data_IF_700955171911
#
_entry.id   IF_700955171911
#
_cell.length_a   1.000
_cell.length_b   1.000
_cell.length_c   1.000
_cell.angle_alpha   90.00
_cell.angle_beta   90.00
_cell.angle_gamma   90.00
#
_symmetry.space_group_name_H-M   'P 1'
#
loop_
_entity.id
_entity.type
_entity.pdbx_description
1 polymer ?
#
# COMPACT_ATOMS: atom_id res chain seq x y z
N UNK A 1 -9.90 2.75 23.90
CA UNK A 1 -8.48 1.85 23.66
C UNK A 1 -7.50 2.55 23.06
N UNK A 2 -6.56 3.09 22.55
CA UNK A 2 -5.63 3.36 21.28
C UNK A 2 -5.22 2.29 20.44
N UNK A 3 -5.03 2.43 18.68
CA UNK A 3 -4.79 1.21 18.28
C UNK A 3 -3.28 1.91 17.64
N UNK A 4 -2.56 1.20 17.74
CA UNK A 4 -0.97 1.88 17.03
C UNK A 4 -0.53 0.64 16.17
N UNK A 5 -0.72 0.83 15.28
CA UNK A 5 0.14 0.12 14.15
C UNK A 5 1.41 0.15 14.42
N UNK A 6 2.41 -1.37 14.23
CA UNK A 6 3.58 -1.67 14.65
C UNK A 6 4.11 -2.26 13.22
N UNK A 7 4.78 -1.47 12.80
CA UNK A 7 5.32 -2.21 10.60
C UNK A 7 6.68 -2.60 11.31
N UNK A 8 6.96 -3.45 10.85
CA UNK A 8 7.99 -4.77 11.21
C UNK A 8 8.86 -4.57 10.24
N UNK A 9 10.18 -3.65 10.07
CA UNK A 9 10.64 -3.38 8.74
C UNK A 9 12.33 -3.96 9.00
N UNK A 10 12.25 -4.75 10.28
CA UNK A 10 14.15 -5.32 9.83
C UNK A 10 14.38 -5.75 9.48
N UNK A 11 13.58 -6.65 8.45
CA UNK A 11 14.20 -7.89 7.55
C UNK A 11 15.09 -7.35 6.48
N UNK A 12 15.89 -7.81 6.53
CA UNK A 12 17.45 -7.95 5.47
C UNK A 12 16.95 -8.40 4.23
N UNK A 13 16.16 -9.51 3.97
CA UNK A 13 15.43 -10.28 2.92
C UNK A 13 16.42 -10.79 2.08
N UNK A 14 17.35 -11.63 2.76
CA UNK A 14 18.65 -12.46 1.90
C UNK A 14 18.19 -13.12 0.69
N UNK A 15 16.32 -13.52 0.90
CA UNK A 15 16.35 -14.76 -0.05
C UNK A 15 15.88 -14.41 -1.84
N UNK A 16 15.45 -13.16 -1.48
CA UNK A 16 15.52 -12.22 -2.95
C UNK A 16 16.65 -11.70 -3.85
N UNK A 17 17.38 -11.60 -3.11
CA UNK A 17 18.91 -11.09 -3.78
C UNK A 17 18.93 -9.54 -4.60
N UNK A 18 18.12 -8.76 -3.93
CA UNK A 18 17.97 -7.43 -4.89
C UNK A 18 19.19 -6.93 -4.35
N UNK A 19 20.08 -6.28 -3.81
CA UNK A 19 21.10 -5.63 -3.75
C UNK A 19 20.68 -4.43 -2.37
N UNK A 20 19.03 -4.66 -2.59
CA UNK A 20 18.43 -3.85 -1.26
C UNK A 20 17.20 -4.55 -0.68
N UNK A 21 17.48 -4.12 0.42
CA UNK A 21 16.08 -4.82 1.44
C UNK A 21 14.89 -4.49 0.59
N UNK A 22 14.28 -6.03 0.74
CA UNK A 22 12.58 -5.78 0.15
C UNK A 22 11.75 -4.78 0.05
N UNK A 23 11.88 -4.50 1.26
CA UNK A 23 10.90 -3.44 1.87
C UNK A 23 11.09 -1.87 1.00
N UNK A 24 12.20 -1.65 0.37
CA UNK A 24 12.81 -0.63 -0.43
C UNK A 24 12.43 -0.67 -2.08
N UNK A 25 11.91 -1.57 -1.89
CA UNK A 25 11.54 -2.34 -3.80
C UNK A 25 10.39 -1.59 -4.38
N UNK A 26 10.65 -0.87 -5.34
CA UNK A 26 9.65 -0.21 -5.86
C UNK A 26 8.99 -0.84 -6.57
N UNK A 27 6.74 -0.83 -6.33
CA UNK A 27 6.00 -1.31 -6.57
C UNK A 27 4.84 -0.21 -6.74
N UNK A 28 4.38 -0.11 -8.22
CA UNK A 28 3.14 0.77 -8.65
C UNK A 28 3.97 2.07 -8.20
N UNK A 29 4.63 2.57 -8.44
CA UNK A 29 5.43 3.92 -8.07
C UNK A 29 5.97 4.24 -6.88
N UNK A 30 5.87 3.62 -5.71
CA UNK A 30 6.13 3.60 -4.28
C UNK A 30 6.66 2.62 -3.74
N UNK A 31 7.51 2.21 -3.06
CA UNK A 31 7.97 1.60 -1.87
C UNK A 31 7.37 0.73 -1.21
N UNK A 32 7.60 -0.75 -1.43
CA UNK A 32 6.69 -1.34 -0.68
C UNK A 32 6.19 -1.18 1.16
N UNK A 33 7.07 -0.77 1.78
CA UNK A 33 7.05 0.64 2.96
C UNK A 33 6.24 1.14 3.04
N UNK A 34 6.31 2.05 1.96
CA UNK A 34 5.22 3.17 1.55
C UNK A 34 3.51 2.83 1.73
N UNK A 35 3.75 2.20 0.62
CA UNK A 35 2.56 0.97 0.20
C UNK A 35 1.88 1.02 1.81
N UNK A 36 2.51 -0.28 2.56
CA UNK A 36 1.68 -0.42 4.32
C UNK A 36 1.48 0.54 4.85
N UNK A 37 2.63 1.39 4.93
CA UNK A 37 2.44 3.06 6.05
C UNK A 37 0.76 3.25 5.79
N UNK A 38 1.04 3.72 3.89
CA UNK A 38 -0.09 4.46 3.74
C UNK A 38 -1.74 4.19 4.09
N UNK A 39 -1.77 2.78 3.87
CA UNK A 39 -2.64 2.36 4.23
C UNK A 39 -3.30 1.95 5.88
N UNK A 40 -2.49 2.17 6.60
CA UNK A 40 -2.67 2.31 8.13
C UNK A 40 -2.52 3.66 8.28
N UNK A 41 -2.07 4.58 7.43
CA UNK A 41 -1.68 6.11 7.73
C UNK A 41 -3.60 7.22 7.50
N UNK A 42 -3.87 5.92 6.68
CA UNK A 42 -5.51 6.26 6.19
C UNK A 42 -6.53 5.65 6.95
N UNK A 43 -6.05 4.76 7.78
CA UNK A 43 -7.58 3.92 8.27
C UNK A 43 -8.09 4.78 9.42
N UNK A 44 -9.12 5.09 9.58
CA UNK A 44 -9.50 5.86 10.96
C UNK A 44 -9.19 5.48 12.44
N UNK A 45 -9.49 4.13 12.53
CA UNK A 45 -9.55 3.77 13.46
C UNK A 45 -7.71 3.89 14.14
N UNK A 46 -6.91 3.87 13.19
CA UNK A 46 -5.55 3.71 13.52
C UNK A 46 -5.33 4.90 14.18
N UNK A 47 -4.64 5.31 15.48
CA UNK A 47 -4.47 6.83 16.02
C UNK A 47 -3.13 6.83 16.09
N UNK A 48 -2.09 5.72 15.70
CA UNK A 48 -0.41 5.94 15.89
C UNK A 48 0.41 5.14 14.92
N UNK A 49 1.44 5.22 14.24
CA UNK A 49 2.02 4.05 13.70
C UNK A 49 3.61 4.43 14.37
N UNK A 50 4.06 3.25 14.33
CA UNK A 50 5.86 3.28 14.79
C UNK A 50 6.32 1.94 14.05
N UNK A 51 7.30 2.33 13.74
CA UNK A 51 8.40 1.67 12.94
C UNK A 51 9.30 0.83 13.06
N UNK A 52 9.60 -0.34 13.41
CA UNK A 52 10.55 -0.64 13.51
C UNK A 52 11.46 -1.50 12.50
N UNK A 53 12.56 -1.01 12.43
CA UNK A 53 13.55 -1.16 11.55
C UNK A 53 15.06 -1.25 11.99
N UNK A 54 15.69 -1.34 10.73
CA UNK A 54 17.02 -1.65 11.28
C UNK A 54 17.67 0.10 11.22
N UNK A 55 18.68 0.33 12.46
CA UNK A 55 19.09 1.66 12.20
C UNK A 55 19.80 2.40 11.15
N UNK A 56 20.47 1.66 9.95
CA UNK A 56 21.07 2.31 8.69
C UNK A 56 19.59 2.79 8.01
N UNK A 57 18.64 2.55 7.96
CA UNK A 57 17.92 2.98 7.35
C UNK A 57 16.93 3.87 8.21
N UNK A 58 16.84 4.75 9.42
CA UNK A 58 15.84 5.45 9.80
C UNK A 58 16.00 6.81 9.16
N UNK A 59 16.91 6.79 8.91
CA UNK A 59 17.10 8.21 8.22
C UNK A 59 16.27 8.06 6.44
N UNK A 60 16.43 7.17 5.86
CA UNK A 60 15.51 7.15 4.94
C UNK A 60 14.08 6.96 4.96
N UNK A 61 13.54 6.36 6.19
CA UNK A 61 12.23 5.87 6.22
C UNK A 61 11.57 7.08 7.08
N UNK A 62 12.82 8.13 7.64
CA UNK A 62 12.16 9.35 8.21
C UNK A 62 12.28 10.38 6.50
N UNK A 63 12.61 10.44 5.47
CA UNK A 63 12.13 10.74 4.42
C UNK A 63 11.44 10.73 3.63
N UNK A 64 10.63 9.18 3.95
CA UNK A 64 8.98 8.67 3.39
C UNK A 64 8.33 9.22 4.02
N UNK A 65 8.29 9.50 5.66
CA UNK A 65 7.52 9.73 6.26
C UNK A 65 6.95 11.64 6.34
N UNK A 66 8.25 12.67 5.94
CA UNK A 66 7.82 13.55 5.73
C UNK A 66 7.46 13.89 4.28
N UNK A 67 7.62 13.38 3.29
CA UNK A 67 7.37 13.18 1.69
C UNK A 67 6.19 12.81 2.08
N UNK A 68 5.31 11.79 2.41
CA UNK A 68 4.35 11.11 2.20
C UNK A 68 3.23 12.00 2.94
N UNK A 69 3.85 12.83 4.09
CA UNK A 69 3.31 13.32 5.59
C UNK A 69 2.22 12.36 6.01
N UNK A 70 3.43 11.66 6.52
CA UNK A 70 2.53 10.70 7.23
C UNK A 70 2.68 10.57 8.79
N UNK A 71 1.81 11.75 8.67
CA UNK A 71 1.37 12.24 10.18
C UNK A 71 0.80 11.42 11.34
N UNK A 72 0.49 10.51 10.99
CA UNK A 72 0.30 9.11 12.24
C UNK A 72 1.94 8.48 12.78
N UNK A 73 2.36 8.69 11.82
CA UNK A 73 4.26 7.89 12.20
C UNK A 73 4.99 9.02 13.24
N UNK A 74 4.99 8.65 14.35
CA UNK A 74 5.10 9.23 15.94
C UNK A 74 6.65 8.44 16.47
N UNK A 75 6.65 7.14 16.00
CA UNK A 75 8.31 6.41 16.44
C UNK A 75 8.65 5.86 15.14
N UNK A 76 9.95 5.53 15.21
CA UNK A 76 10.84 4.46 13.97
C UNK A 76 11.90 4.04 15.67
N UNK A 77 11.44 2.81 15.58
CA UNK A 77 12.19 2.13 16.76
C UNK A 77 13.35 1.31 15.82
N UNK A 78 14.18 0.96 17.05
CA UNK A 78 15.88 0.06 16.25
C UNK A 78 14.83 -1.55 16.30
N UNK A 79 15.16 -2.29 15.31
CA UNK A 79 14.87 -3.59 15.04
C UNK A 79 16.31 -4.16 15.64
N UNK A 80 15.46 -5.98 16.31
CA UNK A 80 16.96 -6.27 16.37
C UNK A 80 16.85 -7.63 15.51
N UNK A 81 18.30 -8.69 16.17
CA UNK A 81 19.09 -9.31 14.73
C UNK A 81 17.66 -10.52 14.19
N UNK A 82 16.86 -10.70 15.60
CA UNK A 82 15.69 -11.61 15.59
C UNK A 82 14.85 -10.84 15.39
N UNK A 83 12.72 -11.35 14.79
CA UNK A 83 12.01 -10.89 14.68
C UNK A 83 11.43 -10.34 16.35
N UNK A 84 11.46 -11.31 17.15
CA UNK A 84 10.85 -10.95 18.54
C UNK A 84 11.58 -9.85 19.43
N UNK A 85 12.91 -9.29 19.21
CA UNK A 85 13.71 -8.74 19.76
C UNK A 85 13.33 -7.18 18.95
N UNK A 86 12.45 -7.33 17.56
CA UNK A 86 11.67 -6.34 16.91
C UNK A 86 10.71 -6.11 17.90
N UNK A 87 9.80 -7.04 17.77
CA UNK A 87 8.44 -6.75 18.57
C UNK A 87 8.36 -6.97 20.08
N UNK A 88 9.89 -6.85 20.70
CA UNK A 88 10.14 -6.62 22.07
C UNK A 88 10.39 -4.97 22.13
N UNK A 89 11.18 -4.45 20.77
CA UNK A 89 11.53 -2.90 20.77
C UNK A 89 10.45 -2.52 20.79
N UNK A 90 9.26 -2.56 20.24
CA UNK A 90 7.73 -2.05 20.14
C UNK A 90 6.82 -2.17 21.42
N UNK A 91 7.43 -3.21 22.00
CA UNK A 91 6.43 -3.02 23.46
C UNK A 91 7.19 -2.51 24.54
N UNK A 92 8.58 -2.51 24.70
CA UNK A 92 9.20 -1.74 25.28
C UNK A 92 9.13 0.15 25.33
N UNK A 93 8.59 0.11 23.98
CA UNK A 93 8.29 2.23 23.73
C UNK A 93 6.99 2.74 24.31
N UNK A 94 5.85 1.07 24.62
CA UNK A 94 4.32 1.41 25.02
C UNK A 94 4.48 1.29 26.44
N UNK A 95 5.50 0.36 27.12
CA UNK A 95 4.98 -0.34 28.40
C UNK A 95 4.65 0.43 29.27
N UNK A 96 4.89 1.74 29.87
CA UNK A 96 5.25 2.89 30.43
C UNK A 96 3.53 3.81 30.55
N UNK A 97 3.45 3.68 29.12
CA UNK A 97 1.60 4.47 28.80
C UNK A 97 0.48 4.12 29.48
N UNK A 98 -0.89 4.00 28.31
CA UNK A 98 -1.62 4.16 28.96
C UNK A 98 -2.14 2.40 28.11
N UNK A 99 -2.98 1.98 28.96
CA UNK A 99 -3.32 0.74 28.13
C UNK A 99 -3.75 0.68 26.37
N UNK A 100 -2.97 -0.20 25.42
CA UNK A 100 -3.34 0.29 23.61
C UNK A 100 -3.46 -1.11 23.27
N UNK A 101 -3.80 -1.41 22.16
CA UNK A 101 -3.57 -2.19 21.45
C UNK A 101 -2.59 -1.84 20.37
N UNK A 102 -1.55 -2.65 20.52
CA UNK A 102 -0.34 -3.28 19.43
C UNK A 102 -0.86 -4.00 18.47
N UNK A 103 -0.57 -3.11 17.12
CA UNK A 103 -1.13 -4.15 15.93
C UNK A 103 0.28 -4.37 15.04
N UNK A 104 0.81 -5.52 15.11
CA UNK A 104 2.09 -5.70 14.52
C UNK A 104 1.72 -6.44 13.19
N UNK A 105 2.30 -5.18 12.20
CA UNK A 105 2.54 -5.87 10.71
C UNK A 105 3.79 -5.75 9.95
N UNK A 106 3.72 -6.83 8.80
CA UNK A 106 4.99 -7.28 8.35
C UNK A 106 5.03 -5.95 7.13
N UNK A 107 6.25 -4.81 7.11
CA UNK A 107 6.27 -3.87 6.00
C UNK A 107 6.44 -4.69 4.83
N UNK A 108 6.45 -5.79 4.62
CA UNK A 108 6.35 -6.69 3.08
C UNK A 108 5.24 -7.18 2.83
N UNK A 109 4.32 -6.64 3.31
CA UNK A 109 2.51 -7.02 2.73
C UNK A 109 2.08 -5.62 2.29
N UNK A 110 2.50 -5.19 1.32
CA UNK A 110 1.41 -3.71 0.94
C UNK A 110 0.65 -3.81 0.34
N UNK A 111 -0.46 -5.30 0.37
CA UNK A 111 -1.54 -5.22 -0.04
C UNK A 111 -2.63 -5.60 1.00
N UNK A 112 -2.01 -5.33 2.33
CA UNK A 112 -2.99 -5.12 3.12
C UNK A 112 -4.59 -4.09 3.10
N UNK A 113 -5.57 -4.37 3.41
CA UNK A 113 -6.83 -4.00 3.23
C UNK A 113 -7.09 -3.05 4.36
N UNK A 114 -8.26 -2.41 4.81
CA UNK A 114 -8.86 -1.66 5.70
C UNK A 114 -9.80 -2.38 6.26
N UNK A 115 -10.37 -3.22 5.50
CA UNK A 115 -11.40 -4.61 6.00
C UNK A 115 -10.87 -5.86 6.97
N UNK A 116 -9.43 -5.60 6.47
CA UNK A 116 -8.47 -6.51 7.35
C UNK A 116 -8.25 -6.01 8.75
N UNK A 117 -7.89 -4.57 8.44
CA UNK A 117 -7.26 -3.83 9.82
C UNK A 117 -8.86 -3.65 10.97
N UNK A 118 -10.05 -3.24 10.33
CA UNK A 118 -10.99 -2.89 11.06
C UNK A 118 -11.45 -4.29 11.53
N UNK A 119 -11.61 -5.80 10.84
CA UNK A 119 -11.75 -7.01 11.45
C UNK A 119 -10.72 -6.87 12.94
N UNK A 120 -9.44 -6.71 12.43
CA UNK A 120 -8.91 -7.05 14.37
C UNK A 120 -8.97 -6.17 14.97
N UNK A 121 -9.42 -4.60 14.95
CA UNK A 121 -10.01 -4.08 15.69
C UNK A 121 -10.81 -4.40 16.17
N UNK A 122 -12.13 -4.72 15.73
CA UNK A 122 -13.29 -4.97 16.33
C UNK A 122 -12.80 -6.27 17.56
N UNK A 123 -12.05 -7.58 17.16
CA UNK A 123 -12.10 -8.46 17.59
C UNK A 123 -11.39 -8.05 18.90
N UNK A 124 -10.09 -7.14 18.72
CA UNK A 124 -9.40 -6.49 20.04
C UNK A 124 -10.55 -5.97 20.74
N UNK A 125 -11.54 -5.66 20.50
CA UNK A 125 -12.80 -5.22 21.85
C UNK A 125 -13.15 -6.23 22.58
N UNK A 126 -13.06 -7.33 22.16
CA UNK A 126 -13.75 -8.89 22.98
C UNK A 126 -12.47 -9.84 23.21
N UNK A 127 -11.32 -9.80 22.18
CA UNK A 127 -10.33 -10.60 22.81
C UNK A 127 -9.20 -10.08 23.02
N UNK A 128 -7.96 -10.47 23.64
CA UNK A 128 -6.80 -9.76 24.48
C UNK A 128 -5.76 -10.37 22.94
N UNK A 129 -5.78 -11.11 22.30
CA UNK A 129 -4.99 -12.12 20.91
C UNK A 129 -5.63 -11.73 20.02
N UNK A 130 -5.19 -11.54 18.68
CA UNK A 130 -5.81 -11.41 17.87
C UNK A 130 -4.85 -11.90 16.47
N UNK A 131 -5.35 -13.31 15.57
CA UNK A 131 -4.44 -13.59 14.58
C UNK A 131 -5.39 -12.79 13.02
N UNK A 132 -4.51 -13.14 12.00
CA UNK A 132 -5.27 -13.04 10.50
C UNK A 132 -4.77 -14.25 9.78
N UNK A 133 -5.59 -14.76 9.86
CA UNK A 133 -5.36 -15.90 8.72
C UNK A 133 -6.20 -16.43 7.78
N UNK A 134 -5.88 -17.29 6.01
CA UNK A 134 -6.69 -17.64 5.46
C UNK A 134 -6.50 -19.18 5.54
N UNK A 135 -8.26 -20.03 4.70
CA UNK A 135 -8.03 -21.47 4.22
C UNK A 135 -6.92 -21.61 3.75
N UNK A 136 -5.80 -22.99 4.14
CA UNK A 136 -5.13 -23.31 3.34
C UNK A 136 -5.72 -24.05 1.83
N UNK A 137 -5.25 -23.65 0.67
CA UNK A 137 -5.66 -24.00 -0.53
C UNK A 137 -5.08 -25.31 -0.50
N UNK A 138 -3.67 -25.95 -0.07
CA UNK A 138 -2.93 -26.82 -0.81
C UNK A 138 -2.98 -27.80 1.14
N UNK A 139 -3.04 -28.93 0.03
CA UNK A 139 -3.13 -29.97 1.31
C UNK A 139 -1.30 -30.04 2.16
N UNK A 140 -1.41 -29.92 3.37
CA UNK A 140 -0.16 -30.10 3.82
C UNK A 140 -0.03 -31.52 4.65
N UNK A 141 1.78 -31.68 4.61
CA UNK A 141 2.13 -33.41 4.67
C UNK A 141 3.34 -32.59 6.38
N UNK A 142 3.03 -33.52 7.24
CA UNK A 142 3.74 -33.54 8.41
C UNK A 142 4.79 -34.26 7.61
N UNK A 143 6.13 -34.47 7.78
CA UNK A 143 7.59 -35.26 7.44
C UNK A 143 8.08 -34.91 8.89
N UNK A 144 9.11 -36.47 8.52
CA UNK A 144 9.83 -36.35 9.66
C UNK A 144 11.26 -35.93 9.32
N UNK A 145 12.60 -36.25 10.04
CA UNK A 145 14.03 -35.70 9.34
C UNK A 145 14.37 -36.61 8.03
N UNK A 146 13.80 -38.02 7.83
CA UNK A 146 13.73 -38.79 6.62
C UNK A 146 13.23 -38.12 5.68
N UNK A 147 12.61 -37.04 6.02
CA UNK A 147 11.78 -36.82 4.95
C UNK A 147 10.36 -37.45 4.09
N UNK A 148 10.20 -38.70 5.58
CA UNK A 148 9.04 -39.81 5.31
C UNK A 148 7.56 -38.90 5.97
N UNK A 149 6.40 -38.94 4.72
CA UNK A 149 5.12 -38.05 5.90
C UNK A 149 5.35 -39.71 7.16
N UNK A 150 5.29 -38.67 7.84
CA UNK A 150 4.60 -38.91 9.42
C UNK A 150 2.44 -38.49 9.63
N UNK A 151 2.25 -37.66 8.63
CA UNK A 151 0.73 -37.28 8.99
C UNK A 151 0.45 -36.21 7.81
N UNK A 152 -0.89 -36.08 7.61
CA UNK A 152 -1.40 -35.42 6.32
C UNK A 152 -2.92 -34.67 7.51
N UNK A 153 -2.80 -33.31 8.50
CA UNK A 153 -3.38 -32.99 8.86
C UNK A 153 -4.86 -32.98 7.98
N UNK A 154 -6.47 -32.92 8.72
CA UNK A 154 -7.19 -32.30 8.08
C UNK A 154 -7.43 -30.74 7.37
N UNK A 155 -7.51 -30.43 5.96
CA UNK A 155 -7.11 -29.22 5.33
C UNK A 155 -8.05 -28.42 5.94
N UNK A 156 -9.65 -28.73 6.26
CA UNK A 156 -10.52 -27.94 7.07
C UNK A 156 -10.16 -27.01 8.28
N UNK A 157 -9.31 -27.65 9.06
CA UNK A 157 -8.72 -26.87 10.32
C UNK A 157 -7.30 -25.83 9.93
N UNK A 158 -6.78 -26.33 9.13
CA UNK A 158 -5.38 -25.48 9.08
C UNK A 158 -5.59 -24.05 8.28
N UNK A 159 -4.63 -23.31 8.71
CA UNK A 159 -5.03 -21.81 8.34
C UNK A 159 -3.34 -21.45 7.94
N UNK A 160 -3.10 -20.82 7.28
CA UNK A 160 -2.06 -20.06 6.98
C UNK A 160 -1.78 -18.54 7.25
N UNK A 161 -1.20 -17.93 8.32
CA UNK A 161 -0.78 -16.89 9.43
C UNK A 161 -1.08 -16.28 8.51
N UNK A 162 -1.42 -14.52 8.33
CA UNK A 162 -0.54 -13.46 7.81
C UNK A 162 -0.42 -12.47 9.04
N UNK A 163 -0.02 -11.34 9.07
CA UNK A 163 -0.66 -10.19 9.35
C UNK A 163 -1.65 -9.26 9.10
N UNK A 164 -1.91 -8.52 9.55
CA UNK A 164 -1.76 -7.94 11.44
C UNK A 164 -1.98 -8.95 12.23
N UNK A 165 -0.85 -8.96 13.31
CA UNK A 165 -1.31 -9.64 14.40
C UNK A 165 -1.71 -8.47 15.55
N UNK A 166 -2.75 -8.92 16.27
CA UNK A 166 -3.23 -7.12 17.12
C UNK A 166 -3.15 -8.24 18.74
N UNK A 167 -2.50 -7.32 19.53
CA UNK A 167 -2.76 -8.00 21.01
C UNK A 167 -2.92 -6.11 21.70
N UNK A 168 -3.79 -6.59 22.86
CA UNK A 168 -3.20 -5.73 24.08
C UNK A 168 -1.78 -5.22 24.45
N UNK A 169 -1.71 -4.21 24.97
CA UNK A 169 -0.28 -4.21 25.38
C UNK A 169 0.55 -5.00 26.61
N UNK A 170 -0.53 -4.96 27.49
CA UNK A 170 -0.15 -5.76 28.84
C UNK A 170 -0.48 -7.72 28.47
N UNK A 171 -1.23 -7.94 27.54
CA UNK A 171 -1.26 -9.22 27.73
C UNK A 171 0.14 -9.92 26.69
N UNK A 172 0.58 -8.99 25.73
CA UNK A 172 1.32 -9.18 24.97
C UNK A 172 2.65 -9.14 25.42
N UNK A 173 3.13 -8.23 25.97
CA UNK A 173 4.36 -7.84 27.54
C UNK A 173 4.31 -9.19 28.54
N UNK A 174 3.16 -9.20 28.81
CA UNK A 174 3.25 -10.46 29.72
C UNK A 174 3.77 -11.92 29.43
N UNK A 175 3.22 -12.10 27.92
CA UNK A 175 3.61 -13.20 27.51
C UNK A 175 5.03 -13.09 27.45
N UNK A 176 5.53 -11.37 26.49
CA UNK A 176 7.21 -11.94 26.08
C UNK A 176 8.12 -11.89 27.79
N UNK A 177 7.39 -11.32 28.52
CA UNK A 177 7.97 -11.50 30.34
C UNK A 177 8.26 -13.23 30.25
N UNK A 178 7.47 -14.22 30.45
CA UNK A 178 7.57 -15.36 30.21
C UNK A 178 8.45 -16.26 29.64
N UNK A 179 8.34 -15.62 28.11
CA UNK A 179 9.06 -16.13 27.07
C UNK A 179 10.64 -16.07 27.58
N UNK A 180 10.83 -14.96 27.86
CA UNK A 180 12.36 -14.32 28.29
C UNK A 180 12.84 -15.17 29.67
N UNK A 181 12.36 -15.69 30.11
CA UNK A 181 12.99 -16.42 31.16
C UNK A 181 13.01 -17.83 30.47
N UNK A 182 12.81 -18.59 29.26
CA UNK A 182 12.75 -19.75 28.76
C UNK A 182 14.45 -19.59 28.21
N UNK A 183 15.49 -20.63 28.93
CA UNK A 183 16.85 -20.52 27.67
C UNK A 183 16.73 -20.75 26.60
N UNK A 184 15.55 -21.79 26.29
CA UNK A 184 15.30 -22.34 24.82
C UNK A 184 14.46 -21.27 24.06
N UNK A 185 13.82 -20.86 24.02
CA UNK A 185 13.18 -19.61 23.63
C UNK A 185 12.94 -19.40 22.02
N UNK A 186 12.58 -19.78 21.42
CA UNK A 186 12.21 -19.87 19.97
C UNK A 186 10.89 -19.59 19.92
N UNK A 187 10.80 -18.33 18.41
CA UNK A 187 9.22 -18.16 18.30
C UNK A 187 9.44 -17.61 16.92
N UNK A 188 8.48 -17.68 15.87
CA UNK A 188 8.31 -17.46 14.65
C UNK A 188 7.40 -16.37 14.32
N UNK A 189 5.95 -15.87 15.63
CA UNK A 189 5.68 -15.14 15.40
C UNK A 189 5.05 -14.68 16.81
N UNK A 190 4.82 -13.56 17.18
CA UNK A 190 3.80 -13.12 18.29
C UNK A 190 2.81 -13.40 18.93
N UNK A 191 2.11 -14.19 18.12
CA UNK A 191 0.87 -15.55 18.68
C UNK A 191 1.05 -16.47 19.00
N UNK A 192 2.32 -17.32 18.25
CA UNK A 192 3.15 -18.60 18.94
C UNK A 192 3.78 -18.43 20.43
N UNK A 193 4.16 -16.94 20.64
CA UNK A 193 4.72 -16.49 21.94
C UNK A 193 3.83 -16.42 22.82
N UNK A 194 2.13 -15.88 23.02
CA UNK A 194 0.69 -15.93 23.41
C UNK A 194 0.61 -16.92 23.68
N UNK A 195 0.32 -18.15 22.60
CA UNK A 195 0.04 -19.83 22.59
C UNK A 195 1.14 -20.16 23.96
N UNK A 196 2.32 -20.10 23.68
CA UNK A 196 3.31 -21.15 24.57
C UNK A 196 3.30 -21.17 25.93
N UNK A 197 3.51 -19.40 26.26
CA UNK A 197 3.64 -18.76 27.65
C UNK A 197 2.28 -18.24 27.98
N UNK A 198 1.36 -17.93 27.55
CA UNK A 198 0.19 -17.86 28.04
C UNK A 198 -1.13 -18.54 27.60
N UNK A 199 -1.05 -20.03 27.72
CA UNK A 199 -1.74 -20.75 27.50
C UNK A 199 -3.77 -20.45 27.76
N UNK A 200 -3.60 -19.81 28.83
CA UNK A 200 -5.30 -19.75 29.25
C UNK A 200 -5.89 -18.16 28.12
N UNK A 201 -4.62 -17.68 27.22
CA UNK A 201 -5.32 -16.58 26.83
C UNK A 201 -5.74 -16.98 25.21
N UNK A 202 -6.83 -16.74 24.60
CA UNK A 202 -7.44 -17.60 23.52
C UNK A 202 -7.44 -16.24 22.14
N UNK A 203 -6.41 -16.89 21.42
CA UNK A 203 -6.20 -16.51 20.55
C UNK A 203 -7.48 -15.99 19.38
N UNK A 204 -8.32 -15.02 18.83
CA UNK A 204 -9.04 -15.19 18.11
C UNK A 204 -8.74 -15.15 16.71
N UNK A 205 -8.92 -16.00 15.69
CA UNK A 205 -8.21 -15.58 13.91
C UNK A 205 -9.93 -14.84 13.48
N UNK A 206 -9.42 -13.89 12.90
CA UNK A 206 -10.16 -13.16 11.84
C UNK A 206 -9.86 -13.22 10.31
N UNK A 207 -10.84 -13.24 9.22
CA UNK A 207 -10.20 -13.59 7.91
C UNK A 207 -9.69 -13.10 7.51
N UNK A 208 -8.60 -13.41 6.76
CA UNK A 208 -7.55 -12.31 5.70
C UNK A 208 -7.68 -12.36 4.73
N UNK A 209 -6.65 -12.19 3.64
CA UNK A 209 -7.32 -11.93 1.98
C UNK A 209 -6.57 -12.58 1.26
N UNK A 210 -6.28 -13.03 0.21
CA UNK A 210 -5.31 -13.52 -0.48
C UNK A 210 -4.70 -12.74 -1.28
N UNK A 211 -5.10 -11.81 -0.78
CA UNK A 211 -4.07 -10.60 -1.61
C UNK A 211 -3.33 -10.41 -0.83
N UNK A 212 -3.48 -10.20 0.74
CA UNK A 212 -2.83 -10.03 1.72
C UNK A 212 -1.12 -10.59 1.72
N UNK A 213 -0.64 -10.91 0.59
CA UNK A 213 0.58 -12.06 0.72
C UNK A 213 2.18 -10.88 0.93
N UNK A 214 2.63 -12.05 1.53
CA UNK A 214 4.40 -10.97 1.55
C UNK A 214 5.20 -11.40 0.70
N UNK A 215 5.79 -10.52 0.60
CA UNK A 215 7.06 -10.37 -0.82
C UNK A 215 8.03 -10.96 -0.09
N UNK A 216 8.37 -12.59 -0.43
CA UNK A 216 9.59 -13.31 0.19
C UNK A 216 10.53 -13.39 -0.69
N UNK A 217 9.86 -14.28 -1.96
CA UNK A 217 10.13 -14.40 -3.51
C UNK A 217 10.67 -13.63 -4.53
N UNK A 218 11.26 -13.60 -5.56
CA UNK A 218 11.67 -12.77 -6.77
C UNK A 218 9.92 -12.58 -7.70
N UNK A 219 9.25 -13.61 -7.73
CA UNK A 219 8.17 -13.92 -8.17
C UNK A 219 7.15 -13.64 -7.79
N UNK A 220 6.97 -13.07 -6.29
CA UNK A 220 5.90 -12.47 -5.32
C UNK A 220 5.82 -10.86 -6.23
N UNK A 221 6.86 -10.66 -6.31
CA UNK A 221 7.06 -8.86 -6.53
C UNK A 221 6.37 -8.75 -8.00
N UNK A 222 6.36 -9.56 -8.53
CA UNK A 222 5.30 -9.13 -10.56
C UNK A 222 4.03 -9.44 -10.22
N UNK A 223 3.79 -10.76 -9.31
CA UNK A 223 2.30 -10.77 -8.86
C UNK A 223 1.63 -9.67 -7.95
N UNK A 224 2.81 -9.24 -6.89
CA UNK A 224 1.98 -8.08 -6.19
C UNK A 224 1.66 -6.64 -6.89
N UNK A 225 2.65 -6.77 -8.42
CA UNK A 225 2.64 -5.66 -9.08
C UNK A 225 1.48 -5.45 -9.74
N UNK A 226 1.12 -6.80 -10.07
CA UNK A 226 -0.04 -7.10 -10.93
C UNK A 226 -1.32 -7.10 -10.32
N UNK A 227 -1.53 -6.97 -9.01
CA UNK A 227 -2.60 -7.10 -7.76
C UNK A 227 -2.79 -5.44 -7.29
N UNK A 228 -1.42 -4.46 -7.75
CA UNK A 228 -1.63 -3.62 -7.68
C UNK A 228 -2.53 -3.06 -9.41
N UNK A 229 -2.14 -3.11 -10.09
CA UNK A 229 -2.72 -3.01 -11.07
C UNK A 229 -4.17 -3.29 -11.46
N UNK A 230 -4.32 -4.47 -11.02
CA UNK A 230 -5.91 -4.93 -11.26
C UNK A 230 -6.88 -4.31 -9.70
N UNK A 231 -6.15 -3.64 -8.64
CA UNK A 231 -7.22 -2.80 -7.58
C UNK A 231 -7.30 -1.39 -8.38
N UNK A 232 -6.45 -0.98 -9.35
CA UNK A 232 -6.63 -0.03 -9.92
C UNK A 232 -7.53 0.14 -11.04
N UNK A 233 -7.71 -0.92 -11.82
CA UNK A 233 -8.71 -1.30 -12.41
C UNK A 233 -9.48 -1.60 -12.25
N UNK A 234 -9.92 -1.83 -11.05
CA UNK A 234 -10.95 -2.35 -10.39
C UNK A 234 -11.68 -0.49 -9.52
N UNK A 235 -11.56 0.39 -10.01
CA UNK A 235 -12.13 1.61 -9.80
C UNK A 235 -13.41 0.88 -9.84
N UNK A 236 -14.51 0.80 -9.19
CA UNK A 236 -15.62 1.18 -9.20
C UNK A 236 -16.19 2.87 -10.09
N UNK A 237 -16.88 3.09 -10.94
CA UNK A 237 -17.01 4.43 -11.15
C UNK A 237 -17.59 4.74 -9.63
N UNK A 238 -16.25 5.54 -9.71
CA UNK A 238 -16.58 7.03 -8.52
C UNK A 238 -17.22 7.76 -9.19
N UNK A 239 -18.56 7.56 -8.99
CA UNK A 239 -20.22 8.33 -9.63
C UNK A 239 -19.20 10.15 -8.86
N UNK A 240 -19.00 10.78 -9.44
CA UNK A 240 -18.89 12.03 -8.89
C UNK A 240 -20.10 12.66 -7.51
N UNK A 241 -19.38 12.84 -6.08
CA UNK A 241 -20.49 13.16 -5.49
C UNK A 241 -21.00 14.92 -6.14
N UNK A 242 -22.07 14.91 -5.16
CA UNK A 242 -22.52 16.54 -5.67
C UNK A 242 -21.97 17.71 -5.27
N UNK A 243 -20.90 17.51 -4.20
CA UNK A 243 -20.02 18.53 -3.75
C UNK A 243 -19.06 18.44 -4.51
N UNK A 244 -18.18 17.23 -5.57
CA UNK A 244 -17.17 17.31 -6.70
C UNK A 244 -17.81 17.98 -8.14
N UNK A 245 -19.11 17.62 -8.24
CA UNK A 245 -19.44 18.31 -9.44
C UNK A 245 -19.33 19.61 -9.38
N UNK A 246 -20.14 20.12 -8.19
CA UNK A 246 -20.37 21.80 -7.53
C UNK A 246 -18.84 22.72 -7.88
N UNK A 247 -18.12 22.03 -7.69
CA UNK A 247 -16.60 22.55 -7.30
C UNK A 247 -15.80 23.06 -9.55
N UNK A 248 -16.64 21.94 -9.90
CA UNK A 248 -16.67 22.31 -11.83
C UNK A 248 -17.63 23.32 -12.08
N UNK A 249 -18.58 23.67 -11.41
CA UNK A 249 -19.52 24.17 -12.10
C UNK A 249 -19.29 25.92 -12.55
N UNK A 250 -19.19 25.89 -13.51
CA UNK A 250 -18.93 27.27 -14.02
C UNK A 250 -17.47 27.36 -14.15
N UNK A 251 -16.35 27.01 -14.25
CA UNK A 251 -15.14 26.79 -14.14
C UNK A 251 -14.90 26.99 -16.04
N UNK A 252 -14.12 27.38 -16.17
CA UNK A 252 -13.33 27.65 -17.75
C UNK A 252 -11.95 26.55 -17.25
N UNK A 253 -12.19 25.93 -18.48
CA UNK A 253 -11.17 24.74 -18.79
C UNK A 253 -10.67 24.81 -19.89
N UNK A 254 -9.45 24.57 -20.19
CA UNK A 254 -8.78 24.88 -21.79
C UNK A 254 -8.29 23.35 -21.55
N UNK A 255 -8.65 22.68 -22.60
CA UNK A 255 -7.95 20.93 -22.70
C UNK A 255 -7.53 20.70 -23.66
N UNK A 256 -6.40 20.42 -24.05
CA UNK A 256 -5.45 19.78 -25.54
C UNK A 256 -5.45 18.37 -25.09
N UNK A 257 -5.43 17.92 -26.22
CA UNK A 257 -5.54 16.15 -26.67
C UNK A 257 -7.10 15.79 -26.56
N UNK A 258 -7.91 17.01 -26.90
CA UNK A 258 -9.30 16.28 -26.67
C UNK A 258 -10.36 15.72 -27.18
N UNK A 259 -9.78 15.54 -28.93
CA UNK A 259 -10.37 14.58 -30.18
C UNK A 259 -10.57 12.94 -29.39
N UNK A 260 -10.33 12.01 -28.51
CA UNK A 260 -10.23 11.41 -28.64
C UNK A 260 -9.76 10.24 -27.28
N UNK A 261 -9.71 9.44 -26.36
CA UNK A 261 -9.56 8.68 -25.35
C UNK A 261 -9.47 9.56 -24.01
N UNK A 262 -8.37 9.44 -23.30
CA UNK A 262 -8.93 10.20 -22.02
C UNK A 262 -9.11 11.66 -21.85
N UNK A 263 -8.60 12.39 -22.88
CA UNK A 263 -8.79 13.89 -23.36
C UNK A 263 -10.57 13.96 -23.92
N UNK A 264 -11.22 12.87 -24.57
CA UNK A 264 -12.30 13.56 -25.15
C UNK A 264 -13.22 12.76 -23.92
N UNK A 265 -13.38 12.08 -23.07
CA UNK A 265 -13.63 11.43 -22.06
C UNK A 265 -14.30 12.07 -20.82
N UNK A 266 -12.90 12.79 -20.48
CA UNK A 266 -12.64 14.58 -19.58
C UNK A 266 -13.28 15.37 -19.98
N UNK A 267 -13.08 15.71 -21.19
CA UNK A 267 -14.11 17.07 -21.78
C UNK A 267 -15.28 16.56 -21.62
N UNK A 268 -16.32 16.01 -21.72
CA UNK A 268 -17.56 15.16 -21.59
C UNK A 268 -17.75 15.23 -20.13
N UNK A 269 -16.97 14.57 -19.38
CA UNK A 269 -17.67 14.24 -17.71
C UNK A 269 -17.21 15.74 -17.07
N UNK A 270 -16.48 16.72 -17.60
CA UNK A 270 -16.65 18.31 -17.26
C UNK A 270 -17.43 18.82 -17.41
N UNK A 271 -18.08 18.84 -19.06
CA UNK A 271 -19.34 19.46 -19.34
C UNK A 271 -20.26 19.35 -18.96
N UNK A 272 -20.46 18.11 -18.29
CA UNK A 272 -22.04 16.98 -17.46
C UNK A 272 -21.24 17.80 -16.05
N UNK A 273 -20.28 18.23 -15.66
CA UNK A 273 -20.41 18.84 -14.49
C UNK A 273 -20.52 20.12 -14.35
N UNK A 274 -20.90 21.21 -15.37
CA UNK A 274 -21.35 22.28 -15.93
C UNK A 274 -20.21 23.34 -16.26
N UNK A 275 -18.97 22.40 -16.35
CA UNK A 275 -17.82 23.26 -16.56
C UNK A 275 -17.75 23.66 -17.93
N UNK A 276 -17.47 24.88 -18.67
CA UNK A 276 -17.05 25.54 -20.14
C UNK A 276 -15.67 24.89 -20.31
N UNK A 277 -15.99 24.08 -21.51
CA UNK A 277 -14.58 23.23 -21.82
C UNK A 277 -14.48 23.63 -23.23
N UNK A 278 -12.98 24.45 -23.79
CA UNK A 278 -12.54 24.76 -24.69
C UNK A 278 -11.25 23.51 -25.09
N UNK A 279 -11.72 22.60 -25.78
CA UNK A 279 -11.19 21.16 -26.57
C UNK A 279 -10.27 21.73 -27.42
N UNK A 280 -8.97 21.23 -27.73
CA UNK A 280 -8.61 21.56 -28.91
C UNK A 280 -7.54 20.13 -29.25
N UNK A 281 -7.25 19.31 -30.46
CA UNK A 281 -6.69 18.63 -30.57
C UNK A 281 -6.12 19.05 -32.21
N UNK A 282 -5.15 18.41 -32.55
CA UNK A 282 -4.46 18.37 -34.43
C UNK A 282 -5.81 17.89 -35.09
N UNK A 283 -6.73 17.14 -34.97
CA UNK A 283 -7.86 16.78 -35.68
C UNK A 283 -9.11 17.43 -35.95
N UNK A 284 -9.32 17.97 -34.51
CA UNK A 284 -10.57 18.66 -34.18
C UNK A 284 -10.69 20.27 -34.91
N UNK A 285 -9.59 21.05 -34.58
CA UNK A 285 -9.43 22.31 -34.93
C UNK A 285 -8.30 22.62 -35.26
N UNK A 286 -7.08 21.39 -35.67
CA UNK A 286 -5.75 21.96 -36.07
C UNK A 286 -4.83 22.41 -35.30
N UNK A 287 -4.82 22.46 -33.51
CA UNK A 287 -4.11 22.85 -32.79
C UNK A 287 -2.93 21.97 -32.06
N UNK A 288 -1.70 22.09 -32.95
CA UNK A 288 -0.50 21.24 -32.68
C UNK A 288 0.26 21.83 -31.09
N UNK A 289 0.29 20.90 -30.28
CA UNK A 289 1.04 21.21 -28.89
C UNK A 289 2.57 21.66 -29.29
N UNK A 290 2.83 20.82 -30.29
CA UNK A 290 4.89 21.12 -30.53
C UNK A 290 4.85 22.44 -30.95
N UNK A 291 3.58 22.93 -31.38
CA UNK A 291 3.81 24.50 -32.23
C UNK A 291 3.20 26.17 -31.02
N UNK A 292 4.12 25.90 -30.45
CA UNK A 292 3.89 27.39 -29.71
C UNK A 292 2.98 28.50 -29.87
N UNK A 293 3.38 29.06 -31.36
CA UNK A 293 2.30 29.93 -32.11
C UNK A 293 0.71 29.43 -32.23
N UNK A 294 0.60 27.93 -32.06
CA UNK A 294 -0.56 27.15 -32.24
C UNK A 294 -1.14 27.19 -30.95
N UNK A 295 -0.46 26.69 -29.81
CA UNK A 295 -0.84 26.91 -28.62
C UNK A 295 -1.48 28.68 -28.14
N UNK A 296 -0.23 29.85 -28.61
CA UNK A 296 -0.65 30.98 -28.33
C UNK A 296 -1.88 31.57 -28.82
N UNK A 297 -2.51 31.09 -29.84
CA UNK A 297 -3.44 30.87 -31.21
C UNK A 297 -4.48 31.12 -30.33
N UNK A 298 -4.78 29.00 -29.81
CA UNK A 298 -5.72 28.65 -29.18
C UNK A 298 -5.89 29.37 -27.89
N UNK A 299 -5.25 29.63 -26.86
CA UNK A 299 -5.49 30.57 -25.79
C UNK A 299 -5.76 32.48 -26.07
N UNK A 300 -5.49 32.42 -27.27
CA UNK A 300 -5.82 33.66 -27.56
C UNK A 300 -7.27 34.02 -27.95
N UNK A 301 -8.12 32.49 -28.69
CA UNK A 301 -8.85 32.69 -28.99
C UNK A 301 -10.05 32.44 -27.66
N UNK A 302 -10.05 32.04 -27.04
CA UNK A 302 -10.68 31.70 -25.09
C UNK A 302 -10.29 32.78 -24.88
N UNK A 303 -9.24 34.05 -25.14
CA UNK A 303 -9.66 35.09 -24.18
C UNK A 303 -10.29 36.15 -24.56
N UNK A 304 -10.55 35.62 -26.21
CA UNK A 304 -11.42 36.45 -26.61
C UNK A 304 -13.20 36.44 -25.70
N UNK A 305 -13.16 35.03 -25.71
CA UNK A 305 -14.73 34.72 -25.19
C UNK A 305 -15.09 34.91 -24.01
N UNK A 306 -13.94 34.74 -23.03
CA UNK A 306 -13.97 34.27 -21.51
C UNK A 306 -12.69 35.17 -20.56
N UNK A 307 -13.20 36.11 -19.93
CA UNK A 307 -12.27 36.88 -18.91
C UNK A 307 -11.24 35.70 -18.12
N UNK A 308 -11.67 34.65 -18.10
CA UNK A 308 -10.57 33.83 -17.38
C UNK A 308 -10.31 33.00 -17.72
N UNK A 309 -9.29 31.47 -17.28
CA UNK A 309 -9.09 30.47 -17.19
C UNK A 309 -8.93 29.89 -15.91
N UNK A 310 -9.65 28.90 -15.71
CA UNK A 310 -9.27 28.43 -14.27
C UNK A 310 -8.77 27.04 -14.53
N UNK A 311 -8.44 26.16 -15.58
CA UNK A 311 -7.92 24.95 -15.34
C UNK A 311 -7.37 24.98 -16.74
N UNK A 312 -6.01 24.73 -16.86
CA UNK A 312 -4.90 24.46 -18.11
C UNK A 312 -4.49 22.57 -18.13
N UNK A 313 -5.64 21.79 -19.01
CA UNK A 313 -5.06 20.46 -19.03
C UNK A 313 -4.58 19.58 -20.34
N UNK A 314 -3.35 18.96 -20.17
CA UNK A 314 -3.07 18.52 -21.14
C UNK A 314 -3.15 16.97 -21.20
N UNK A 315 -3.60 16.29 -22.77
CA UNK A 315 -3.80 14.95 -22.80
C UNK A 315 -3.24 15.02 -24.00
N UNK A 316 -2.91 15.34 -24.79
CA UNK A 316 -2.03 15.28 -25.92
C UNK A 316 -1.13 14.20 -25.78
N UNK A 317 -1.11 13.06 -26.50
CA UNK A 317 -0.36 12.36 -26.36
C UNK A 317 -0.35 10.89 -28.07
N UNK A 318 1.12 10.69 -28.30
CA UNK A 318 1.61 9.45 -29.51
C UNK A 318 2.00 8.37 -29.14
N UNK A 319 1.59 7.41 -29.11
CA UNK A 319 1.81 6.08 -28.98
C UNK A 319 1.69 5.03 -30.21
N UNK A 320 3.28 4.84 -30.17
CA UNK A 320 3.11 3.68 -31.21
C UNK A 320 3.59 2.60 -30.56
N UNK A 321 3.17 1.32 -30.85
CA UNK A 321 2.69 0.14 -30.79
C UNK A 321 4.05 -0.69 -31.40
N UNK A 322 4.71 -0.34 -31.55
CA UNK A 322 6.16 -1.21 -32.37
C UNK A 322 6.90 -1.02 -30.98
N UNK A 323 7.99 -2.17 -31.18
CA UNK A 323 9.72 -2.06 -30.70
C UNK A 323 10.64 -1.01 -30.82
N UNK A 324 10.80 -0.43 -29.80
CA UNK A 324 11.75 0.97 -30.19
C UNK A 324 12.96 1.12 -31.71
N UNK A 325 13.51 -0.09 -31.76
CA UNK A 325 14.42 -0.97 -32.66
C UNK A 325 13.59 -0.71 -34.22
N UNK A 326 12.56 -1.19 -34.02
CA UNK A 326 11.42 -0.76 -35.71
C UNK A 326 11.26 0.48 -35.59
N UNK A 327 10.98 1.28 -35.00
CA UNK A 327 10.48 2.56 -34.88
C UNK A 327 11.30 3.59 -36.34
N UNK A 328 10.14 4.50 -36.77
CA UNK A 328 11.49 5.39 -37.76
C UNK A 328 12.10 6.84 -36.69
N UNK A 329 13.18 7.42 -36.97
CA UNK A 329 13.78 8.15 -36.08
C UNK A 329 12.81 9.52 -35.86
N UNK A 330 11.69 9.75 -36.78
CA UNK A 330 10.35 10.72 -37.21
C UNK A 330 9.45 10.36 -35.56
N UNK A 331 9.33 9.42 -35.69
CA UNK A 331 8.14 8.76 -34.32
C UNK A 331 8.96 8.60 -33.42
N UNK A 332 10.30 8.39 -33.19
CA UNK A 332 10.99 8.62 -31.68
C UNK A 332 11.07 10.08 -31.15
N UNK A 333 11.36 11.04 -31.71
CA UNK A 333 11.06 12.03 -32.15
C UNK A 333 10.09 12.61 -31.36
N UNK A 334 8.78 12.45 -32.31
CA UNK A 334 7.50 12.81 -31.99
C UNK A 334 7.34 12.24 -30.62
N UNK A 335 7.52 11.25 -30.27
CA UNK A 335 7.65 10.69 -29.02
C UNK A 335 7.44 11.49 -27.69
N UNK A 336 8.94 11.92 -28.01
CA UNK A 336 9.67 12.78 -26.75
C UNK A 336 9.10 14.28 -27.16
N UNK A 337 8.27 14.86 -28.47
CA UNK A 337 8.37 15.93 -28.31
C UNK A 337 6.60 15.96 -27.76
N UNK A 338 5.99 14.84 -27.87
CA UNK A 338 4.63 15.14 -27.58
C UNK A 338 4.40 15.38 -26.09
N UNK A 339 5.23 13.69 -25.47
CA UNK A 339 4.95 12.86 -24.18
C UNK A 339 5.50 13.65 -23.00
#
# INVERSE_FOLDING_TARGET
MKNIAIILAGGIGSRLNAGIPKQFLKVAGLTVIEHTISTFQRHSLIDEIAIVANEAYHHKIGEYVVKNKFSKVKKILMSGAERHFSSLSAIKAYENGEECNLIFHDAVRPLISSQIIDRVIVALQIYEAVDVAIPSADTIIQVDSDNTIMGIPPRRVLRRGQTPQGFRLNTIKAAYDEALKDPDFITTDDCGVVLKYLPETKIYVVEGEDSNMKLTYKEDFYLIEKLFQLRMTNFQEHALTDDEKEKLQGKVIVLFGASSGIGFDLMNLCCDCGAVVYGFSRSMNHVDIQDLDSVRSAFSSVAKEVNRIDYVIDTASVLYKEPLAYMSYEQIEETIDIN
#
